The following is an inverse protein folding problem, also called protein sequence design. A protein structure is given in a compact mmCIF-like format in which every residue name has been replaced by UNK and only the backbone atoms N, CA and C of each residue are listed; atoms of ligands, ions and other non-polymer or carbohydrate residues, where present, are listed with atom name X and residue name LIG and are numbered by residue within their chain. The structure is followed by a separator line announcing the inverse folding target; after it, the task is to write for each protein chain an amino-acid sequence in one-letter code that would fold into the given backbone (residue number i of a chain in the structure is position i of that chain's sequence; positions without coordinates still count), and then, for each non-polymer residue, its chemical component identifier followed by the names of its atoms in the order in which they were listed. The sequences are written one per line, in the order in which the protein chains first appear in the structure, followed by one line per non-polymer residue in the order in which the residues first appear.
data_IF_071845017757
#
_entry.id   IF_071845017757
#
_cell.length_a   1.000
_cell.length_b   1.000
_cell.length_c   1.000
_cell.angle_alpha   90.00
_cell.angle_beta   90.00
_cell.angle_gamma   90.00
#
_symmetry.space_group_name_H-M   'P 1'
#
loop_
_entity.id
_entity.type
_entity.pdbx_description
1 polymer ?
#
# COMPACT_ATOMS: atom_id res chain seq x y z
N UNK A 1 -52.95 -17.36 -23.92
CA UNK A 1 -51.62 -17.62 -22.96
C UNK A 1 -51.15 -16.48 -22.87
N UNK A 2 -50.74 -15.21 -22.18
CA UNK A 2 -50.01 -14.34 -22.27
C UNK A 2 -48.76 -14.99 -20.98
N UNK A 3 -47.58 -14.85 -21.93
CA UNK A 3 -46.22 -14.66 -21.15
C UNK A 3 -46.00 -13.53 -20.36
N UNK A 4 -45.94 -12.85 -19.09
CA UNK A 4 -45.57 -12.08 -18.33
C UNK A 4 -44.05 -12.37 -18.54
N UNK A 5 -43.06 -11.20 -19.34
CA UNK A 5 -41.49 -11.22 -18.72
C UNK A 5 -41.52 -10.32 -17.75
N UNK A 6 -40.94 -11.34 -16.26
CA UNK A 6 -40.37 -10.88 -15.15
C UNK A 6 -39.38 -10.32 -15.97
N UNK A 7 -39.36 -8.90 -15.91
CA UNK A 7 -37.81 -7.97 -16.03
C UNK A 7 -37.39 -7.94 -14.32
N UNK A 8 -36.51 -8.76 -14.49
CA UNK A 8 -35.48 -9.19 -13.26
C UNK A 8 -34.54 -7.09 -13.03
N UNK A 9 -35.19 -6.16 -12.81
CA UNK A 9 -34.08 -4.92 -12.50
C UNK A 9 -33.45 -5.19 -11.61
N UNK A 10 -32.33 -5.78 -11.99
CA UNK A 10 -30.79 -5.95 -11.21
C UNK A 10 -30.17 -4.30 -11.19
N UNK A 11 -31.17 -4.07 -9.32
CA UNK A 11 -30.41 -3.21 -9.25
C UNK A 11 -28.82 -2.58 -10.13
N UNK A 12 -28.48 -1.85 -10.81
CA UNK A 12 -27.09 -1.54 -11.27
C UNK A 12 -26.53 -0.72 -9.90
N UNK A 13 -25.55 -1.52 -9.13
CA UNK A 13 -24.78 -1.02 -8.14
C UNK A 13 -24.30 0.57 -8.13
N UNK A 14 -24.56 1.68 -8.29
CA UNK A 14 -23.73 2.59 -8.18
C UNK A 14 -22.08 2.74 -8.37
N UNK A 15 -21.39 2.31 -9.58
CA UNK A 15 -19.76 2.17 -8.60
C UNK A 15 -19.67 3.47 -7.94
N UNK A 16 -18.51 3.67 -7.18
CA UNK A 16 -18.03 4.74 -6.30
C UNK A 16 -16.68 5.05 -6.81
N UNK A 17 -16.38 4.44 -8.50
CA UNK A 17 -15.47 4.82 -8.70
C UNK A 17 -15.60 6.20 -9.61
N UNK A 18 -14.40 7.15 -9.44
CA UNK A 18 -14.67 8.22 -10.57
C UNK A 18 -13.30 8.72 -11.41
N UNK A 19 -13.70 9.44 -12.46
CA UNK A 19 -12.29 9.67 -12.69
C UNK A 19 -11.82 10.91 -12.54
N UNK A 20 -10.26 10.91 -12.48
CA UNK A 20 -9.49 12.20 -12.26
C UNK A 20 -9.45 13.44 -12.28
N UNK A 21 -10.89 13.58 -12.58
CA UNK A 21 -10.98 15.36 -13.09
C UNK A 21 -10.95 16.44 -11.87
N UNK A 22 -10.62 17.37 -12.11
CA UNK A 22 -10.03 18.80 -11.21
C UNK A 22 -11.47 18.76 -10.33
N UNK A 23 -12.74 18.27 -10.80
CA UNK A 23 -13.87 18.54 -9.98
C UNK A 23 -14.21 17.03 -8.99
N UNK A 24 -13.57 16.31 -9.47
CA UNK A 24 -13.80 15.20 -8.67
C UNK A 24 -12.71 14.49 -7.74
N UNK A 25 -11.75 15.45 -7.97
CA UNK A 25 -10.39 16.01 -6.80
C UNK A 25 -10.97 16.37 -6.02
N UNK A 26 -11.69 17.91 -6.05
CA UNK A 26 -12.09 18.68 -5.28
C UNK A 26 -13.25 18.26 -4.33
N UNK A 27 -14.20 17.80 -4.86
CA UNK A 27 -15.14 16.59 -4.38
C UNK A 27 -14.48 15.80 -3.30
N UNK A 28 -13.43 14.52 -4.20
CA UNK A 28 -12.44 14.04 -2.93
C UNK A 28 -12.37 14.40 -1.77
N UNK A 29 -11.87 15.81 -1.97
CA UNK A 29 -11.31 16.72 -0.63
C UNK A 29 -11.94 17.07 0.31
N UNK A 30 -12.98 17.22 -0.10
CA UNK A 30 -14.53 17.60 0.91
C UNK A 30 -14.85 16.65 1.30
N UNK A 31 -14.83 15.39 0.91
CA UNK A 31 -15.57 13.76 1.60
C UNK A 31 -14.21 13.90 2.96
N UNK A 32 -13.03 14.29 2.35
CA UNK A 32 -11.76 13.97 3.67
C UNK A 32 -11.64 15.13 4.39
N UNK A 33 -12.21 16.58 3.82
CA UNK A 33 -12.48 17.75 5.18
C UNK A 33 -13.20 16.88 6.23
N UNK A 34 -14.58 16.84 5.56
CA UNK A 34 -15.73 16.29 6.45
C UNK A 34 -15.68 15.02 7.09
N UNK A 35 -14.69 14.49 7.33
CA UNK A 35 -14.21 12.93 7.43
C UNK A 35 -15.42 11.98 7.41
N UNK A 36 -14.91 11.89 5.71
CA UNK A 36 -15.75 10.31 4.87
C UNK A 36 -14.06 10.35 4.87
N UNK A 37 -14.16 8.76 4.05
CA UNK A 37 -13.60 7.83 2.83
C UNK A 37 -13.10 7.98 1.78
N UNK A 38 -11.93 8.02 1.52
CA UNK A 38 -11.63 8.63 0.09
C UNK A 38 -10.25 7.55 -0.25
N UNK A 39 -10.87 6.14 -1.69
CA UNK A 39 -9.38 5.48 -2.07
C UNK A 39 -9.11 6.58 -3.28
N UNK A 40 -7.63 6.43 -3.20
CA UNK A 40 -7.11 7.14 -4.16
C UNK A 40 -5.23 6.58 -4.76
N UNK A 41 -5.28 6.68 -6.12
CA UNK A 41 -4.36 6.29 -6.83
C UNK A 41 -2.80 6.65 -5.75
N UNK A 42 -1.69 6.03 -5.64
CA UNK A 42 -0.23 6.03 -5.78
C UNK A 42 0.03 5.63 -6.40
N UNK A 43 2.02 5.79 -6.73
CA UNK A 43 2.99 5.08 -7.47
C UNK A 43 2.88 3.86 -7.02
N UNK A 44 2.66 3.31 -5.96
CA UNK A 44 3.00 1.88 -5.25
C UNK A 44 1.84 1.07 -4.94
N UNK A 45 0.48 1.75 -4.24
CA UNK A 45 -1.13 1.06 -4.18
C UNK A 45 -2.35 1.72 -4.20
N UNK A 46 -2.98 1.75 -4.17
CA UNK A 46 -4.51 2.42 -3.98
C UNK A 46 -4.42 2.62 -2.21
N UNK A 47 -4.27 3.86 -1.88
CA UNK A 47 -4.34 3.92 -0.16
C UNK A 47 -5.73 4.53 -0.02
N UNK A 48 -6.62 3.99 1.32
CA UNK A 48 -7.73 4.60 2.16
C UNK A 48 -7.38 5.84 2.71
N UNK A 49 -7.99 6.72 2.09
CA UNK A 49 -7.27 8.12 3.04
C UNK A 49 -8.20 8.61 3.58
N UNK A 50 -8.41 9.16 4.72
CA UNK A 50 -8.86 9.77 5.59
C UNK A 50 -7.95 11.22 6.55
N UNK A 51 -8.80 12.37 6.78
CA UNK A 51 -8.22 13.23 7.82
C UNK A 51 -7.37 12.73 8.64
N UNK A 52 -6.03 12.96 8.99
CA UNK A 52 -5.23 12.49 9.81
C UNK A 52 -6.10 13.12 11.66
N UNK A 53 -6.43 14.51 11.28
CA UNK A 53 -6.80 14.94 12.51
C UNK A 53 -8.32 15.14 13.04
N UNK A 54 -9.11 13.90 12.00
CA UNK A 54 -10.43 13.57 12.34
C UNK A 54 -10.07 12.47 13.44
N UNK A 55 -10.39 11.68 14.31
CA UNK A 55 -10.10 10.72 15.29
C UNK A 55 -11.13 9.70 14.69
N UNK A 56 -12.47 10.40 14.00
CA UNK A 56 -13.62 9.39 13.90
C UNK A 56 -13.19 8.82 12.16
N UNK A 57 -12.40 9.72 11.39
CA UNK A 57 -12.28 9.74 10.12
C UNK A 57 -11.14 8.24 10.37
N UNK A 58 -10.04 8.36 11.31
CA UNK A 58 -9.05 7.18 11.65
C UNK A 58 -9.87 6.45 11.94
N UNK A 59 -11.10 6.46 12.94
CA UNK A 59 -11.30 4.59 13.48
C UNK A 59 -12.29 4.04 12.04
N UNK A 60 -12.78 5.23 11.40
CA UNK A 60 -13.56 4.34 10.41
C UNK A 60 -12.76 3.65 9.21
N UNK A 61 -11.30 4.17 8.93
CA UNK A 61 -10.37 3.46 8.40
C UNK A 61 -10.39 2.03 8.61
N UNK A 62 -10.38 1.84 10.15
CA UNK A 62 -9.73 0.31 10.79
C UNK A 62 -10.92 -0.30 10.72
N UNK A 63 -12.02 0.32 11.04
CA UNK A 63 -13.44 -0.35 10.90
C UNK A 63 -13.68 -1.06 9.47
N UNK A 64 -13.48 -0.16 8.01
CA UNK A 64 -13.73 -0.18 6.77
C UNK A 64 -12.82 -1.33 6.63
N UNK A 65 -11.62 -1.71 7.06
CA UNK A 65 -10.49 -2.59 6.78
C UNK A 65 -10.68 -3.70 7.53
N UNK A 66 -11.33 -4.02 8.46
CA UNK A 66 -11.16 -4.98 9.98
C UNK A 66 -10.02 -4.86 10.32
N UNK A 67 -9.26 -3.71 10.47
CA UNK A 67 -7.76 -3.33 10.77
C UNK A 67 -7.84 -3.61 12.54
N UNK A 68 -6.59 -3.96 13.24
CA UNK A 68 -6.79 -3.52 14.43
C UNK A 68 -5.51 -2.30 14.88
N UNK A 69 -6.22 -1.84 16.09
CA UNK A 69 -5.56 -0.35 16.42
C UNK A 69 -4.47 -0.06 16.36
N UNK A 70 -3.50 -1.48 16.97
CA UNK A 70 -2.10 -1.33 17.18
C UNK A 70 -1.67 -1.48 16.17
N UNK A 71 -1.46 -1.11 14.57
CA UNK A 71 -0.54 -1.09 13.66
C UNK A 71 -0.93 0.01 12.97
N UNK A 72 0.05 0.56 13.23
CA UNK A 72 -0.21 2.18 12.59
C UNK A 72 -0.09 2.38 11.26
N UNK A 73 -0.53 3.99 10.82
CA UNK A 73 -0.75 4.19 9.41
C UNK A 73 0.03 5.45 9.07
N UNK A 74 0.52 5.50 7.97
CA UNK A 74 1.13 6.27 7.10
C UNK A 74 0.43 7.27 6.79
N UNK A 75 0.85 8.65 7.23
CA UNK A 75 0.49 9.76 6.84
C UNK A 75 1.37 10.51 5.52
N UNK A 76 0.40 10.87 4.49
CA UNK A 76 0.80 11.06 3.19
C UNK A 76 0.55 12.54 3.38
N UNK A 77 1.76 13.29 3.16
CA UNK A 77 1.83 15.12 2.78
C UNK A 77 1.98 15.41 1.42
N UNK A 78 1.99 16.23 1.01
CA UNK A 78 2.49 17.37 0.02
C UNK A 78 3.24 18.62 -0.21
N UNK A 79 3.44 18.77 1.09
CA UNK A 79 4.80 19.68 1.55
C UNK A 79 5.57 18.98 2.48
N UNK A 80 7.01 19.67 2.65
CA UNK A 80 8.11 19.40 3.05
C UNK A 80 8.20 19.50 4.69
N UNK A 81 7.82 20.83 4.42
CA UNK A 81 7.66 21.85 5.97
C UNK A 81 6.73 21.04 6.43
N UNK A 82 5.71 20.40 6.65
CA UNK A 82 4.87 19.79 7.31
C UNK A 82 5.63 18.84 8.40
N UNK A 83 6.88 18.52 8.19
CA UNK A 83 7.80 17.95 9.06
C UNK A 83 8.16 18.21 10.17
N UNK A 84 8.21 19.96 9.92
CA UNK A 84 9.06 20.74 11.21
C UNK A 84 8.47 21.21 12.06
N UNK A 85 6.61 21.01 12.09
CA UNK A 85 5.65 21.01 12.58
C UNK A 85 5.13 19.36 13.70
N UNK A 86 5.63 18.71 12.86
CA UNK A 86 5.27 17.39 13.75
C UNK A 86 6.25 16.50 13.96
N UNK A 87 7.29 16.35 13.78
CA UNK A 87 8.47 15.42 14.06
C UNK A 87 9.56 16.05 13.75
N UNK A 88 10.69 15.62 14.81
CA UNK A 88 11.96 15.82 15.36
C UNK A 88 12.61 15.52 13.99
N UNK A 89 13.27 16.21 13.66
CA UNK A 89 14.51 16.33 12.32
C UNK A 89 15.79 17.05 12.11
N UNK A 90 16.45 16.12 11.88
CA UNK A 90 17.39 16.97 11.08
C UNK A 90 18.25 16.65 9.54
N UNK A 91 19.65 17.46 9.55
CA UNK A 91 19.52 17.38 8.11
C UNK A 91 19.88 16.41 7.28
N UNK A 92 19.86 15.20 8.36
CA UNK A 92 20.07 13.69 6.86
C UNK A 92 18.29 13.40 6.71
N UNK A 93 17.53 13.66 7.69
CA UNK A 93 16.40 13.80 7.45
C UNK A 93 15.68 14.65 6.30
N UNK A 94 15.85 15.61 6.34
CA UNK A 94 15.83 16.82 4.89
C UNK A 94 16.58 16.35 3.68
N UNK A 95 17.81 16.09 3.64
CA UNK A 95 18.73 15.32 2.36
C UNK A 95 18.03 14.46 1.93
N UNK A 96 17.80 13.42 2.78
CA UNK A 96 16.66 11.84 2.26
C UNK A 96 15.20 11.96 1.61
N UNK A 97 14.44 13.24 2.15
CA UNK A 97 13.14 13.90 2.05
C UNK A 97 13.33 14.74 0.42
N UNK A 98 14.58 15.66 0.49
CA UNK A 98 14.52 16.13 -0.98
C UNK A 98 15.19 14.94 -2.04
N UNK A 99 16.08 14.47 -1.96
CA UNK A 99 16.43 13.30 -3.10
C UNK A 99 15.34 12.27 -2.92
N UNK A 100 14.76 11.88 -2.51
CA UNK A 100 13.38 10.65 -2.49
C UNK A 100 12.23 11.13 -2.61
N UNK A 101 11.82 12.13 -2.14
CA UNK A 101 10.31 12.61 -2.40
C UNK A 101 10.62 13.71 -3.30
N UNK A 102 9.11 13.44 -3.94
CA UNK A 102 7.93 12.90 -3.62
C UNK A 102 8.18 11.18 -4.25
N UNK A 103 7.99 10.24 -3.74
CA UNK A 103 8.42 9.12 -4.27
C UNK A 103 7.82 8.06 -3.36
N UNK A 104 8.66 6.46 -3.29
CA UNK A 104 7.82 5.04 -2.51
C UNK A 104 8.76 5.32 -1.64
N UNK A 105 9.55 6.16 -0.74
CA UNK A 105 9.75 6.00 0.65
C UNK A 105 9.14 6.76 1.41
N UNK A 106 9.19 6.05 2.67
CA UNK A 106 8.40 6.46 3.89
C UNK A 106 9.80 6.36 5.19
N UNK A 107 9.25 7.76 5.73
CA UNK A 107 10.30 7.63 7.36
C UNK A 107 9.35 7.82 8.81
N UNK A 108 10.26 7.07 9.54
CA UNK A 108 9.62 6.80 10.65
C UNK A 108 10.29 7.63 11.83
N UNK A 109 9.71 9.07 12.44
CA UNK A 109 10.44 9.94 12.90
C UNK A 109 9.53 10.33 14.29
N UNK A 110 10.96 10.54 15.30
CA UNK A 110 10.41 10.70 16.63
C UNK A 110 9.09 11.60 16.46
N UNK A 111 7.80 11.96 17.45
CA UNK A 111 6.85 13.01 17.15
C UNK A 111 7.59 14.08 17.87
N UNK A 112 7.05 15.27 17.93
CA UNK A 112 7.18 16.91 18.73
C UNK A 112 6.43 16.77 19.50
N UNK A 113 5.35 16.70 19.03
CA UNK A 113 3.96 17.26 20.06
C UNK A 113 2.69 16.14 20.02
N UNK A 114 2.28 15.91 21.26
CA UNK A 114 1.23 15.04 21.39
C UNK A 114 -0.19 15.76 20.94
N UNK A 115 -0.29 15.97 19.89
CA UNK A 115 -1.86 15.86 19.36
C UNK A 115 -2.69 14.52 19.53
N UNK A 116 -3.57 14.72 19.90
CA UNK A 116 -4.59 13.58 20.27
C UNK A 116 -5.00 13.23 18.95
N UNK A 117 -5.18 13.96 18.56
CA UNK A 117 -5.88 13.74 16.55
C UNK A 117 -5.09 12.56 15.54
N UNK A 118 -3.74 12.97 16.64
CA UNK A 118 -3.04 11.96 15.39
C UNK A 118 -2.53 10.84 16.02
N UNK A 119 -3.15 10.43 17.22
CA UNK A 119 -2.67 9.19 18.11
C UNK A 119 -2.91 8.16 17.60
N UNK A 120 -4.20 8.38 16.91
CA UNK A 120 -5.11 7.15 16.32
C UNK A 120 -4.15 6.49 15.31
N UNK A 121 -4.11 7.63 14.27
CA UNK A 121 -3.15 7.37 13.33
C UNK A 121 -1.45 6.49 13.56
N UNK A 122 -0.77 6.91 14.68
CA UNK A 122 -0.12 6.67 15.29
C UNK A 122 0.21 5.21 16.29
N UNK A 123 -0.97 4.79 16.32
CA UNK A 123 -1.32 3.74 17.48
C UNK A 123 -0.58 3.74 18.60
N UNK A 124 -0.83 5.08 19.22
CA UNK A 124 -0.49 5.46 20.50
C UNK A 124 1.11 5.39 20.59
N UNK A 125 1.94 5.42 19.56
CA UNK A 125 3.15 5.57 18.85
C UNK A 125 4.33 6.66 19.18
N UNK A 126 5.07 7.14 20.32
CA UNK A 126 5.83 8.04 19.75
C UNK A 126 6.51 8.82 19.04
N UNK A 127 6.25 7.89 17.89
CA UNK A 127 7.02 7.98 16.33
C UNK A 127 5.67 8.40 15.20
N UNK A 128 5.80 9.35 14.27
CA UNK A 128 4.99 9.37 12.94
C UNK A 128 5.70 8.57 12.04
N UNK A 129 4.56 7.71 11.14
CA UNK A 129 5.34 7.31 9.82
C UNK A 129 4.72 7.95 8.98
N UNK A 130 5.35 8.78 8.11
CA UNK A 130 5.30 9.52 7.19
C UNK A 130 6.25 9.88 5.79
N UNK A 131 4.96 9.75 4.61
CA UNK A 131 5.46 10.09 3.24
C UNK A 131 4.72 10.79 2.44
N UNK A 132 5.55 11.54 1.19
CA UNK A 132 5.14 12.02 0.15
C UNK A 132 4.97 11.46 -1.39
N UNK A 133 4.09 11.20 -1.26
CA UNK A 133 3.81 9.89 -2.81
C UNK A 133 4.01 11.23 -4.10
N UNK A 134 4.35 10.31 -4.98
CA UNK A 134 4.87 11.33 -6.47
C UNK A 134 3.43 10.94 -7.24
N UNK A 135 2.28 10.25 -7.50
CA UNK A 135 1.45 10.33 -7.67
C UNK A 135 1.10 11.74 -7.43
N UNK A 136 0.32 12.26 -8.99
CA UNK A 136 -0.25 13.44 -9.24
C UNK A 136 -1.80 13.85 -8.65
N UNK A 137 -2.45 13.05 -8.32
CA UNK A 137 -3.34 12.75 -8.28
C UNK A 137 -3.59 12.36 -6.63
N UNK A 138 -3.02 11.89 -6.14
CA UNK A 138 -2.33 12.06 -4.49
C UNK A 138 -2.13 13.52 -4.44
N UNK A 139 -0.76 13.74 -4.47
CA UNK A 139 -0.63 15.19 -4.42
C UNK A 139 -1.73 16.11 -4.33
N UNK A 140 -2.05 16.26 -5.69
CA UNK A 140 -3.31 16.95 -5.85
C UNK A 140 -4.67 17.21 -4.54
N UNK A 141 -4.71 15.70 -4.36
CA UNK A 141 -6.05 15.35 -3.12
C UNK A 141 -5.46 16.38 -2.18
N UNK A 142 -4.35 15.65 -1.85
CA UNK A 142 -3.43 16.07 -0.48
C UNK A 142 -3.81 17.63 -0.23
N UNK A 143 -3.36 18.29 -1.38
CA UNK A 143 -3.18 19.68 -1.43
C UNK A 143 -4.86 20.75 -1.27
N UNK A 144 -5.22 19.70 -2.30
CA UNK A 144 -6.87 20.49 -1.97
C UNK A 144 -7.18 20.41 -0.61
N UNK A 145 -7.45 19.36 0.17
CA UNK A 145 -7.80 18.83 1.06
C UNK A 145 -7.14 19.68 2.40
N UNK A 146 -6.09 20.28 2.29
CA UNK A 146 -5.61 21.33 3.17
C UNK A 146 -4.99 20.26 4.75
N UNK A 147 -5.49 19.44 4.27
CA UNK A 147 -4.54 18.20 5.80
C UNK A 147 -3.74 17.11 5.42
N UNK A 148 -2.77 16.87 6.01
CA UNK A 148 -2.15 15.18 5.62
C UNK A 148 -2.93 14.25 5.87
N UNK A 149 -3.26 13.54 4.80
CA UNK A 149 -3.71 12.52 4.90
C UNK A 149 -3.23 10.90 5.30
N UNK A 150 -3.98 10.68 6.69
CA UNK A 150 -3.07 8.86 6.66
C UNK A 150 -3.80 8.06 5.58
N UNK A 151 -3.00 7.06 4.84
CA UNK A 151 -3.51 6.37 4.11
C UNK A 151 -3.12 5.08 4.27
N UNK A 152 -3.54 3.65 4.79
CA UNK A 152 -2.97 2.37 4.59
C UNK A 152 -3.24 1.60 3.22
N UNK A 153 -3.09 1.01 2.68
CA UNK A 153 -3.71 0.50 1.65
C UNK A 153 -5.11 0.46 1.65
N UNK A 154 -5.83 0.27 0.31
CA UNK A 154 -7.12 0.55 0.49
C UNK A 154 -7.92 -1.13 0.02
N UNK A 155 -7.34 -2.29 0.69
CA UNK A 155 -8.18 -3.80 0.95
C UNK A 155 -8.36 -4.23 2.48
N UNK A 156 -9.29 -5.18 2.34
CA UNK A 156 -9.85 -5.80 3.63
C UNK A 156 -7.73 -6.22 4.33
N UNK A 157 -8.17 -6.30 5.65
CA UNK A 157 -7.09 -6.46 6.56
C UNK A 157 -6.71 -7.55 5.95
N UNK A 158 -5.28 -7.99 6.08
CA UNK A 158 -4.35 -9.06 5.23
C UNK A 158 -4.81 -9.55 3.68
N UNK A 159 -5.60 -8.97 3.08
CA UNK A 159 -5.44 -9.40 1.99
C UNK A 159 -5.00 -9.03 0.88
N UNK A 160 -4.89 -9.44 -0.29
CA UNK A 160 -3.73 -8.53 -1.71
C UNK A 160 -3.90 -7.53 -1.75
N UNK A 161 -2.87 -6.44 -1.66
CA UNK A 161 -3.04 -5.05 -2.34
C UNK A 161 -3.79 -4.60 -3.04
N UNK A 162 -4.35 -3.29 -3.25
CA UNK A 162 -5.09 -2.94 -4.56
C UNK A 162 -4.19 -2.23 -5.47
N UNK A 163 -3.99 -2.40 -6.98
CA UNK A 163 -3.14 -1.79 -7.97
C UNK A 163 -3.89 -0.60 -8.78
N UNK A 164 -5.73 -1.24 -8.49
CA UNK A 164 -6.52 -0.45 -9.65
C UNK A 164 -7.50 -0.30 -8.60
N UNK A 165 -8.04 0.73 -9.10
CA UNK A 165 -9.69 1.52 -8.25
C UNK A 165 -10.43 0.12 -8.08
N UNK A 166 -10.40 -0.45 -9.45
CA UNK A 166 -11.39 -1.95 -9.21
C UNK A 166 -10.96 -2.74 -8.46
N UNK A 167 -9.80 -2.90 -7.95
CA UNK A 167 -9.24 -4.14 -6.91
C UNK A 167 -9.78 -3.11 -5.31
N UNK A 168 -10.37 -2.01 -5.80
CA UNK A 168 -10.69 -1.10 -4.02
C UNK A 168 -12.16 -1.49 -4.46
N UNK A 169 -12.84 -1.31 -5.27
CA UNK A 169 -14.34 -1.67 -5.29
C UNK A 169 -14.86 -2.85 -4.87
N UNK A 170 -13.90 -4.30 -5.57
CA UNK A 170 -13.77 -5.58 -5.17
C UNK A 170 -13.78 -5.83 -3.81
N UNK A 171 -13.09 -5.21 -2.83
CA UNK A 171 -12.22 -5.51 -1.57
C UNK A 171 -12.72 -4.77 -0.72
N UNK A 172 -13.64 -3.87 -1.12
CA UNK A 172 -14.06 -2.51 0.17
C UNK A 172 -15.48 -2.09 -0.18
N UNK A 173 -15.96 -1.74 -1.85
CA UNK A 173 -17.23 -2.14 -1.49
C UNK A 173 -17.78 -0.38 -1.32
N UNK A 174 -18.79 -0.64 -0.85
CA UNK A 174 -19.68 0.70 0.30
C UNK A 174 -19.18 1.12 0.95
N UNK A 175 -18.22 0.80 1.78
CA UNK A 175 -17.17 0.88 2.93
C UNK A 175 -16.45 2.57 2.68
N UNK A 176 -16.15 2.67 1.46
CA UNK A 176 -15.58 3.98 0.94
C UNK A 176 -16.66 5.03 0.19
N UNK A 177 -16.31 6.42 0.47
CA UNK A 177 -17.49 6.94 -0.19
C UNK A 177 -17.53 6.99 -1.51
N UNK A 178 -15.92 7.48 -1.81
CA UNK A 178 -15.30 7.63 -3.00
C UNK A 178 -13.88 6.97 -3.44
N UNK A 179 -13.93 6.67 -4.92
CA UNK A 179 -12.28 5.94 -5.26
C UNK A 179 -12.26 6.40 -6.57
N UNK A 180 -11.02 7.36 -6.43
CA UNK A 180 -10.45 8.68 -7.67
C UNK A 180 -9.74 7.01 -8.25
N UNK A 181 -10.29 7.12 -9.72
CA UNK A 181 -9.34 6.09 -10.53
C UNK A 181 -8.21 7.05 -11.27
N UNK A 182 -6.90 6.66 -10.88
CA UNK A 182 -5.90 7.46 -11.67
C UNK A 182 -5.25 5.88 -12.50
N UNK A 183 -6.02 4.75 -12.55
CA UNK A 183 -5.13 3.62 -13.33
C UNK A 183 -4.75 2.79 -12.59
N UNK A 184 -3.31 1.72 -13.56
CA UNK A 184 -2.28 1.13 -12.64
C UNK A 184 -1.80 1.53 -11.69
N UNK A 185 -1.04 0.82 -10.70
CA UNK A 185 0.02 1.63 -9.87
C UNK A 185 1.15 1.28 -10.70
N UNK A 186 2.32 2.48 -10.65
CA UNK A 186 3.41 2.13 -11.77
C UNK A 186 4.94 1.08 -10.66
N UNK A 187 4.41 1.21 -9.35
CA UNK A 187 5.18 0.37 -8.77
C UNK A 187 5.01 -1.09 -8.26
N UNK A 188 3.91 -1.09 -7.97
CA UNK A 188 3.00 -2.23 -7.58
C UNK A 188 3.48 -2.81 -6.29
N UNK A 189 4.26 -2.38 -5.82
CA UNK A 189 4.64 -2.75 -3.90
C UNK A 189 4.26 -1.15 -3.39
N UNK A 190 4.19 -1.84 -1.66
CA UNK A 190 4.46 -0.50 -1.19
C UNK A 190 5.89 0.08 -1.08
N UNK A 191 5.68 1.38 -0.58
CA UNK A 191 6.72 2.23 -0.26
C UNK A 191 7.82 1.23 0.68
N UNK A 192 9.19 1.40 0.73
CA UNK A 192 10.24 1.33 1.45
C UNK A 192 10.03 2.09 3.25
N UNK A 193 10.00 1.41 3.86
CA UNK A 193 10.11 1.94 5.40
C UNK A 193 11.65 2.39 6.14
N UNK A 194 11.97 3.33 6.23
CA UNK A 194 12.91 3.43 7.15
C UNK A 194 12.81 4.06 8.67
N UNK A 195 13.82 3.87 9.60
CA UNK A 195 13.74 4.29 10.96
C UNK A 195 14.64 5.39 10.82
N UNK A 196 14.19 6.59 11.15
CA UNK A 196 15.12 7.66 11.61
C UNK A 196 15.56 8.49 12.88
N UNK A 197 14.73 7.28 13.80
CA UNK A 197 14.91 8.30 15.22
C UNK A 197 15.47 7.83 15.78
N UNK A 198 17.01 7.20 15.24
CA UNK A 198 18.39 7.07 15.91
C UNK A 198 19.43 7.63 14.60
N UNK A 199 20.72 7.53 15.06
CA UNK A 199 21.75 7.92 14.42
C UNK A 199 21.86 7.13 13.33
N UNK A 200 21.88 5.84 13.66
CA UNK A 200 21.50 4.66 12.40
C UNK A 200 20.47 4.42 11.99
N UNK A 201 20.63 4.28 10.43
CA UNK A 201 19.55 3.76 9.77
C UNK A 201 18.47 2.87 9.52
N UNK A 202 17.73 2.49 9.93
CA UNK A 202 17.27 0.84 10.38
C UNK A 202 15.47 0.90 9.14
N UNK A 203 15.85 -0.47 8.00
CA UNK A 203 15.19 -0.53 7.19
C UNK A 203 14.10 -1.32 7.79
N UNK A 204 12.60 -1.25 7.67
CA UNK A 204 11.87 -1.96 8.72
C UNK A 204 10.86 -2.68 7.67
N UNK A 205 10.87 -1.65 6.84
CA UNK A 205 10.27 -2.61 5.40
C UNK A 205 11.09 -2.25 3.81
N UNK A 206 11.19 -2.99 3.25
CA UNK A 206 11.57 -3.24 2.01
C UNK A 206 10.35 -2.98 0.84
N UNK A 207 10.32 -2.00 -0.09
CA UNK A 207 9.11 -2.00 -0.83
C UNK A 207 10.05 -0.85 -2.08
N UNK A 208 9.55 0.45 -2.65
CA UNK A 208 8.94 0.28 -4.00
C UNK A 208 10.68 1.40 -4.29
N UNK A 209 11.59 1.83 -2.83
CA UNK A 209 12.83 2.06 -3.08
C UNK A 209 13.89 1.19 -2.83
N UNK A 210 14.87 1.00 -3.55
CA UNK A 210 15.75 -0.30 -3.14
C UNK A 210 16.47 0.41 -2.10
N UNK A 211 16.92 -0.67 -1.35
CA UNK A 211 17.87 -0.83 0.04
C UNK A 211 19.04 -0.19 -0.88
N UNK A 212 19.86 -0.66 -1.64
CA UNK A 212 21.01 -0.32 -2.35
C UNK A 212 20.98 1.26 -2.57
N UNK A 213 19.68 1.66 -3.31
CA UNK A 213 19.81 3.64 -3.49
C UNK A 213 20.17 4.24 -2.33
N UNK A 214 19.16 3.84 -0.81
CA UNK A 214 19.48 4.57 0.13
C UNK A 214 20.79 4.49 0.85
N UNK A 215 21.90 3.20 0.80
CA UNK A 215 22.88 3.19 1.26
C UNK A 215 23.88 3.92 0.27
N UNK A 216 23.75 3.82 -1.27
CA UNK A 216 24.52 4.98 -2.13
C UNK A 216 24.46 5.78 -1.95
N UNK A 217 23.35 6.71 -1.54
CA UNK A 217 22.62 8.23 -1.43
C UNK A 217 23.80 8.53 0.40
N UNK A 218 23.51 7.53 0.80
CA UNK A 218 23.90 7.81 2.62
C UNK A 218 25.68 7.45 2.66
N UNK A 219 26.08 6.98 1.90
CA UNK A 219 27.32 6.36 2.29
C UNK A 219 27.49 5.66 3.08
N UNK A 220 26.77 4.98 3.58
CA UNK A 220 26.59 3.99 4.60
C UNK A 220 25.94 2.81 4.75
N UNK A 221 25.93 1.94 5.30
CA UNK A 221 25.07 0.66 5.53
C UNK A 221 23.68 0.43 6.31
N UNK A 222 22.65 0.68 5.54
CA UNK A 222 21.09 0.25 5.97
C UNK A 222 20.89 -0.98 6.85
N UNK A 223 20.86 -0.81 8.28
CA UNK A 223 20.63 -1.87 9.12
C UNK A 223 19.62 -2.70 8.74
N UNK A 224 19.11 -3.73 8.46
CA UNK A 224 17.89 -4.39 8.62
C UNK A 224 17.01 -4.71 10.11
N UNK A 225 16.27 -4.13 10.15
CA UNK A 225 15.30 -4.89 10.98
C UNK A 225 15.05 -6.12 10.88
N UNK A 226 15.47 -7.20 12.47
CA UNK A 226 14.19 -8.12 12.51
C UNK A 226 13.05 -8.31 12.98
N UNK A 227 12.71 -6.98 13.04
CA UNK A 227 11.07 -6.94 13.64
C UNK A 227 10.93 -7.62 14.41
N UNK A 228 9.08 -7.60 15.13
CA UNK A 228 8.65 -7.75 16.11
C UNK A 228 7.33 -7.92 16.00
N UNK A 229 6.69 -8.88 15.60
CA UNK A 229 5.19 -9.37 15.01
C UNK A 229 4.37 -9.13 15.73
N UNK A 230 4.28 -8.96 17.26
CA UNK A 230 3.62 -9.24 18.75
C UNK A 230 3.39 -6.86 18.66
N UNK A 231 4.70 -6.67 18.30
CA UNK A 231 4.72 -4.59 18.52
C UNK A 231 5.18 -4.54 17.32
N UNK A 232 4.60 -4.28 16.16
CA UNK A 232 4.84 -3.58 15.67
C UNK A 232 4.92 -1.85 15.42
N UNK A 233 6.29 -1.75 14.72
CA UNK A 233 6.68 -0.17 14.90
C UNK A 233 6.15 0.27 13.64
N UNK A 234 5.79 -0.20 12.51
CA UNK A 234 5.56 0.26 11.09
C UNK A 234 4.36 -0.88 10.26
N UNK A 235 3.50 -0.12 9.49
CA UNK A 235 2.61 -1.27 8.74
C UNK A 235 3.41 -2.25 7.74
N UNK A 236 3.04 -3.20 8.22
CA UNK A 236 2.97 -4.81 7.31
C UNK A 236 4.53 -5.46 8.02
N UNK A 237 4.85 -5.45 9.29
CA UNK A 237 5.08 -6.50 9.87
C UNK A 237 4.95 -7.49 10.54
N UNK A 238 3.46 -7.14 9.89
CA UNK A 238 3.39 -8.82 10.38
C UNK A 238 3.28 -9.81 9.61
N UNK A 239 3.43 -11.30 10.29
CA UNK A 239 3.81 -12.95 9.78
C UNK A 239 2.71 -12.75 8.19
N UNK A 240 1.47 -12.82 8.83
CA UNK A 240 0.34 -12.93 7.73
C UNK A 240 0.25 -11.37 6.95
N UNK A 241 0.43 -11.44 5.90
CA UNK A 241 0.05 -10.41 4.90
C UNK A 241 -0.19 -10.59 3.76
N UNK A 242 -0.89 -10.01 2.90
CA UNK A 242 -1.14 -10.11 1.24
C UNK A 242 -1.21 -11.59 0.91
N UNK A 243 -2.61 -12.22 1.68
CA UNK A 243 -2.97 -13.08 1.33
C UNK A 243 -3.88 -13.70 0.51
N UNK A 244 -3.60 -14.52 -0.49
CA UNK A 244 -4.79 -14.55 -1.37
C UNK A 244 -5.65 -15.64 -0.84
N UNK A 245 -7.19 -15.96 -1.06
CA UNK A 245 -7.82 -17.27 -0.36
C UNK A 245 -6.85 -18.54 -0.48
N UNK A 246 -6.53 -18.82 -1.96
CA UNK A 246 -6.10 -20.16 -2.52
C UNK A 246 -4.59 -20.24 -1.59
N UNK A 247 -4.28 -20.86 -1.32
CA UNK A 247 -2.71 -21.61 -0.63
C UNK A 247 -1.40 -21.54 -1.69
N UNK A 248 -0.57 -20.23 -1.20
CA UNK A 248 0.35 -20.16 -2.34
C UNK A 248 1.72 -20.78 -1.75
N UNK A 249 2.43 -21.81 -2.54
CA UNK A 249 3.37 -21.82 -2.75
C UNK A 249 5.13 -20.99 -3.71
N UNK A 250 6.09 -20.89 -2.55
CA UNK A 250 6.54 -19.85 -3.50
C UNK A 250 8.19 -20.92 -3.33
N UNK A 251 9.19 -20.29 -4.33
CA UNK A 251 10.68 -20.48 -5.07
C UNK A 251 9.80 -21.89 -5.78
N UNK A 252 8.91 -22.24 -6.43
CA UNK A 252 8.30 -23.15 -7.33
C UNK A 252 8.84 -22.98 -8.42
N UNK A 253 10.47 -23.92 -8.86
CA UNK A 253 10.62 -24.07 -10.01
C UNK A 253 9.89 -24.50 -11.11
N UNK A 254 8.77 -25.50 -10.84
CA UNK A 254 7.55 -25.55 -12.07
C UNK A 254 5.98 -25.91 -10.97
N UNK A 255 5.11 -25.86 -11.63
CA UNK A 255 4.05 -26.37 -10.71
C UNK A 255 3.64 -27.49 -10.88
N UNK A 256 3.02 -27.95 -9.46
CA UNK A 256 2.41 -29.37 -9.29
C UNK A 256 0.71 -29.26 -10.06
N UNK A 257 0.14 -30.58 -9.48
CA UNK A 257 -1.07 -30.40 -9.89
C UNK A 257 -1.81 -29.44 -9.31
N UNK A 258 -3.48 -29.12 -10.25
CA UNK A 258 -3.91 -27.98 -9.62
C UNK A 258 -3.25 -26.75 -8.98
N UNK A 259 -1.89 -26.19 -9.44
CA UNK A 259 -1.95 -25.53 -9.70
C UNK A 259 -1.74 -24.08 -10.11
N UNK A 260 -2.11 -22.95 -10.07
CA UNK A 260 -1.54 -21.72 -11.57
C UNK A 260 -0.41 -21.28 -11.29
N UNK A 261 0.22 -21.47 -11.74
CA UNK A 261 1.91 -21.35 -11.73
C UNK A 261 1.58 -19.84 -11.86
N UNK A 262 2.57 -18.73 -11.28
CA UNK A 262 3.09 -17.44 -11.56
C UNK A 262 4.66 -17.34 -11.68
N UNK A 263 5.11 -17.42 -12.96
CA UNK A 263 6.04 -17.98 -13.47
C UNK A 263 7.55 -16.32 -13.07
N UNK A 264 8.80 -16.28 -13.67
CA UNK A 264 9.39 -15.09 -13.64
C UNK A 264 10.50 -15.76 -14.46
N UNK A 265 11.25 -14.77 -15.50
CA UNK A 265 12.35 -14.98 -16.34
C UNK A 265 11.96 -15.95 -17.72
N UNK A 266 12.80 -16.85 -17.50
CA UNK A 266 12.17 -17.64 -18.70
C UNK A 266 11.57 -18.89 -18.26
N UNK A 267 10.85 -19.00 -17.01
CA UNK A 267 9.88 -19.94 -16.50
C UNK A 267 8.48 -19.60 -17.37
N UNK A 268 7.87 -20.81 -17.58
CA UNK A 268 6.78 -20.84 -18.63
C UNK A 268 5.70 -21.17 -17.06
N UNK A 269 4.84 -20.74 -17.41
CA UNK A 269 3.96 -20.24 -16.07
C UNK A 269 2.26 -19.96 -17.14
N UNK A 270 1.54 -20.13 -16.31
CA UNK A 270 0.23 -19.41 -16.53
C UNK A 270 -0.10 -17.70 -16.69
N UNK A 271 0.92 -17.06 -15.98
CA UNK A 271 1.30 -15.64 -15.91
C UNK A 271 3.05 -15.57 -15.78
N UNK A 272 3.33 -14.49 -16.24
CA UNK A 272 4.71 -14.49 -16.18
C UNK A 272 5.26 -13.08 -15.20
N UNK A 273 5.50 -12.68 -14.57
CA UNK A 273 5.77 -11.67 -13.59
C UNK A 273 6.67 -10.33 -14.45
N UNK A 274 7.43 -11.26 -15.25
CA UNK A 274 8.78 -10.27 -15.95
C UNK A 274 9.20 -11.70 -16.96
N UNK A 275 9.08 -11.93 -18.26
CA UNK A 275 9.59 -12.62 -18.97
C UNK A 275 10.75 -12.17 -19.27
N UNK A 276 11.09 -10.87 -19.73
CA UNK A 276 13.26 -10.28 -19.31
C UNK A 276 13.51 -10.20 -18.02
N UNK A 277 13.06 -10.92 -16.88
CA UNK A 277 14.00 -10.65 -15.69
C UNK A 277 13.94 -9.25 -14.83
N UNK A 278 13.53 -8.40 -15.77
CA UNK A 278 12.92 -7.02 -14.73
C UNK A 278 12.49 -7.10 -13.18
N UNK A 279 13.13 -6.75 -12.06
CA UNK A 279 12.53 -6.89 -10.94
C UNK A 279 11.52 -5.62 -10.94
N UNK A 280 11.35 -4.55 -11.41
CA UNK A 280 9.97 -3.72 -11.48
C UNK A 280 9.30 -3.71 -11.95
N UNK A 281 9.39 -4.69 -13.58
CA UNK A 281 8.13 -5.12 -13.97
C UNK A 281 7.48 -5.86 -13.07
N UNK A 282 8.34 -6.80 -12.14
CA UNK A 282 7.97 -7.81 -11.66
C UNK A 282 7.11 -7.40 -10.72
N UNK A 283 7.40 -6.29 -9.88
CA UNK A 283 7.04 -5.32 -8.48
C UNK A 283 5.73 -4.97 -9.05
N UNK A 284 5.52 -4.50 -10.21
CA UNK A 284 4.58 -3.94 -10.75
C UNK A 284 3.09 -4.87 -11.38
N UNK A 285 4.12 -6.01 -11.65
CA UNK A 285 2.71 -7.10 -11.80
C UNK A 285 1.99 -8.13 -10.41
N UNK A 286 3.46 -8.04 -9.30
CA UNK A 286 2.84 -8.79 -8.07
C UNK A 286 1.85 -9.58 -7.83
N UNK A 287 1.22 -8.00 -7.56
CA UNK A 287 -0.96 -8.14 -6.64
C UNK A 287 -1.68 -8.26 -7.57
N UNK A 288 -1.31 -7.69 -8.71
CA UNK A 288 -2.07 -7.92 -10.03
C UNK A 288 -2.39 -9.43 -10.52
N UNK A 289 -1.37 -9.58 -10.77
CA UNK A 289 -1.09 -11.71 -11.05
C UNK A 289 -1.88 -11.94 -10.05
N UNK A 290 -1.43 -11.71 -8.59
CA UNK A 290 -1.47 -12.09 -7.57
C UNK A 290 -3.19 -12.50 -7.47
N UNK A 291 -4.26 -11.64 -7.34
CA UNK A 291 -5.35 -11.46 -7.69
C UNK A 291 -6.29 -12.36 -9.19
N UNK A 292 -5.39 -12.19 -10.04
CA UNK A 292 -6.12 -12.58 -11.27
C UNK A 292 -5.75 -14.58 -10.69
N UNK A 293 -4.71 -14.89 -10.09
CA UNK A 293 -4.62 -16.28 -9.87
C UNK A 293 -5.50 -16.35 -8.85
N UNK A 294 -6.04 -15.79 -7.66
CA UNK A 294 -6.93 -16.39 -6.82
C UNK A 294 -8.18 -16.08 -7.52
N UNK A 295 -8.31 -15.31 -8.16
CA UNK A 295 -9.83 -15.46 -8.94
C UNK A 295 -9.99 -16.64 -10.19
N UNK A 296 -9.05 -17.45 -9.69
CA UNK A 296 -9.22 -18.68 -10.93
C UNK A 296 -9.78 -20.14 -10.46
N UNK A 297 -11.03 -20.29 -10.46
CA UNK A 297 -12.07 -21.76 -9.84
C UNK A 297 -11.28 -22.51 -10.31
N UNK A 298 -10.59 -22.98 -11.74
CA UNK A 298 -10.06 -23.94 -12.01
C UNK A 298 -8.92 -24.70 -11.35
N UNK A 299 -8.14 -23.63 -10.19
CA UNK A 299 -7.70 -24.46 -9.50
C UNK A 299 -7.74 -24.03 -7.89
N UNK A 300 -6.97 -25.00 -7.40
CA UNK A 300 -6.90 -24.56 -5.57
C UNK A 300 -5.64 -23.58 -4.85
N UNK A 301 -4.59 -23.70 -5.74
CA UNK A 301 -3.57 -23.55 -5.21
C UNK A 301 -3.05 -22.23 -5.79
N UNK A 302 -2.10 -21.68 -5.63
CA UNK A 302 -1.11 -20.80 -6.36
C UNK A 302 0.76 -21.23 -5.97
N UNK A 303 1.26 -21.39 -7.47
CA UNK A 303 2.85 -21.60 -7.31
C UNK A 303 3.47 -20.38 -7.68
N UNK A 304 4.65 -19.92 -6.70
CA UNK A 304 5.72 -18.83 -7.38
C UNK A 304 6.56 -18.96 -7.90
N UNK A 305 7.47 -18.93 -8.70
CA UNK A 305 8.86 -19.23 -9.46
C UNK A 305 9.57 -18.16 -8.38
N UNK A 306 11.07 -18.39 -8.29
CA UNK A 306 11.58 -18.12 -7.62
C UNK A 306 12.79 -16.84 -7.64
N UNK A 307 12.44 -15.39 -6.95
CA UNK A 307 12.83 -14.31 -7.60
C UNK A 307 14.16 -13.91 -6.89
N UNK A 308 14.83 -13.06 -7.64
CA UNK A 308 16.02 -12.31 -7.07
C UNK A 308 15.95 -12.08 -5.81
N UNK A 309 16.87 -11.70 -4.83
CA UNK A 309 17.31 -11.44 -3.39
C UNK A 309 17.63 -10.06 -3.18
N UNK A 310 17.60 -9.22 -4.68
CA UNK A 310 18.78 -8.15 -4.97
C UNK A 310 17.50 -7.07 -5.17
N UNK A 311 17.98 -5.47 -4.79
CA UNK A 311 16.63 -4.29 -5.22
C UNK A 311 15.51 -4.82 -5.03
N UNK A 312 14.62 -4.19 -5.65
CA UNK A 312 13.24 -4.55 -5.76
C UNK A 312 12.72 -6.19 -5.07
N UNK A 313 13.56 -7.07 -5.64
CA UNK A 313 13.62 -8.71 -5.69
C UNK A 313 13.52 -8.96 -3.74
N UNK A 314 13.91 -7.79 -2.92
CA UNK A 314 13.62 -8.07 -1.87
C UNK A 314 12.28 -7.23 -0.97
N UNK A 315 12.24 -6.68 -1.46
CA UNK A 315 10.16 -6.33 -1.42
C UNK A 315 9.43 -7.44 -2.11
N UNK A 316 9.49 -7.94 -3.17
CA UNK A 316 9.02 -9.09 -3.85
C UNK A 316 8.87 -9.77 -3.03
N UNK A 317 10.08 -10.65 -2.43
CA UNK A 317 10.23 -11.73 -1.52
C UNK A 317 9.56 -11.99 -0.20
N UNK A 318 9.60 -10.51 0.51
CA UNK A 318 8.82 -10.16 1.28
C UNK A 318 7.39 -10.29 1.42
N UNK A 319 6.89 -9.55 0.32
CA UNK A 319 5.72 -10.32 0.19
C UNK A 319 4.78 -11.63 -0.09
N UNK A 320 5.24 -12.15 -0.98
CA UNK A 320 5.30 -13.52 -1.38
C UNK A 320 5.27 -14.70 -0.04
N UNK A 321 6.32 -14.22 0.67
CA UNK A 321 6.65 -15.17 1.82
C UNK A 321 5.40 -14.69 2.94
N UNK A 322 5.29 -13.44 3.22
CA UNK A 322 3.75 -13.45 4.05
C UNK A 322 2.57 -13.28 3.38
N UNK A 323 2.35 -13.53 2.42
CA UNK A 323 1.63 -14.40 1.41
C UNK A 323 1.36 -15.54 1.80
N UNK A 324 2.18 -16.11 1.84
CA UNK A 324 2.45 -17.77 2.29
C UNK A 324 1.89 -18.46 3.46
N UNK A 325 1.75 -17.52 4.41
CA UNK A 325 1.34 -17.90 5.98
C UNK A 325 -0.39 -18.23 5.88
N UNK A 326 -0.44 -19.48 6.73
CA UNK A 326 -1.91 -20.05 6.51
C UNK A 326 -2.07 -19.27 8.02
#
# INVERSE_FOLDING_TARGET
MRWRKFLIYSEQKMSNIYQNTSENIAKAAEIIKNGGLVAFPTETVYGLGANVYNSKAVANIFAAKQRPHFDPLISHIAEIDFLKEYAATDERVFALAKHFWPGPLTFVLRRIEENPSIDLACSGLRTLTVRMPRHPIALALIKASGVPIVAPSANKYQSISPTTAQHVADGLGDKVDMILDGGACSVGVESTIIDLTTDKVVLLRAGGTAKEDIEEFLNEKVLISAGNPELPTAPGQLLRHYAPKHTLRINAEKPEADEFYIGFGKSDGDLNLSPSGSLTEAAENLFAYMRLADAQDKFTKIAMAPIPKNGLGLAINDRIKRASYK
#
